data_IF_765242810304
#
_entry.id   IF_765242810304
#
_cell.length_a   1.000
_cell.length_b   1.000
_cell.length_c   1.000
_cell.angle_alpha   90.00
_cell.angle_beta   90.00
_cell.angle_gamma   90.00
#
_symmetry.space_group_name_H-M   'P 1'
#
loop_
_entity.id
_entity.type
_entity.pdbx_description
1 polymer ?
#
# COMPACT_ATOMS: atom_id res chain seq x y z
N UNK A 1 -3.95 -12.63 -15.56
CA UNK A 1 -4.82 -12.68 -14.41
C UNK A 1 -5.87 -14.01 -14.26
N UNK A 2 -6.53 -15.20 -15.10
CA UNK A 2 -7.19 -15.55 -14.46
C UNK A 2 -6.25 -16.66 -13.69
N UNK A 3 -4.92 -17.01 -14.09
CA UNK A 3 -3.91 -18.16 -13.17
C UNK A 3 -4.10 -17.75 -12.09
N UNK A 4 -3.65 -16.56 -11.90
CA UNK A 4 -3.13 -15.82 -10.49
C UNK A 4 -4.66 -16.19 -9.64
N UNK A 5 -5.63 -15.59 -10.46
CA UNK A 5 -6.90 -15.42 -9.23
C UNK A 5 -7.43 -17.10 -9.05
N UNK A 6 -7.81 -17.86 -9.97
CA UNK A 6 -7.57 -19.89 -9.88
C UNK A 6 -6.81 -19.82 -8.99
N UNK A 7 -5.19 -19.55 -8.80
CA UNK A 7 -4.04 -20.20 -7.82
C UNK A 7 -4.54 -19.73 -6.28
N UNK A 8 -5.10 -18.20 -5.94
CA UNK A 8 -5.43 -17.34 -5.00
C UNK A 8 -6.62 -18.77 -4.37
N UNK A 9 -7.41 -18.17 -5.56
CA UNK A 9 -8.85 -19.18 -4.59
C UNK A 9 -8.47 -20.61 -3.92
N UNK A 10 -7.43 -21.15 -4.84
CA UNK A 10 -7.22 -22.39 -4.58
C UNK A 10 -6.07 -22.75 -3.04
N UNK A 11 -5.53 -21.18 -3.20
CA UNK A 11 -4.62 -21.52 -1.76
C UNK A 11 -5.81 -21.04 -0.57
N UNK A 12 -6.99 -20.18 -0.87
CA UNK A 12 -7.84 -19.82 0.10
C UNK A 12 -8.13 -20.68 0.80
N UNK A 13 -8.97 -21.97 -0.58
CA UNK A 13 -10.01 -23.27 -0.08
C UNK A 13 -8.73 -23.89 0.87
N UNK A 14 -7.65 -24.39 0.69
CA UNK A 14 -6.83 -25.08 1.40
C UNK A 14 -6.05 -24.42 2.86
N UNK A 15 -7.04 -23.35 3.49
CA UNK A 15 -7.02 -22.14 4.36
C UNK A 15 -5.27 -21.78 4.59
N UNK A 16 -4.77 -21.19 3.52
CA UNK A 16 -3.77 -20.65 3.63
C UNK A 16 -4.32 -19.29 3.72
N UNK A 17 -3.17 -18.08 4.60
CA UNK A 17 -3.39 -17.02 4.52
C UNK A 17 -2.70 -15.97 3.22
N UNK A 18 -3.79 -15.36 2.94
CA UNK A 18 -3.32 -14.42 1.63
C UNK A 18 -3.14 -13.51 1.64
N UNK A 19 -1.95 -12.35 1.41
CA UNK A 19 -1.95 -11.22 1.34
C UNK A 19 -1.98 -10.66 0.06
N UNK A 20 -2.10 -9.66 -0.48
CA UNK A 20 -1.74 -9.09 -1.28
C UNK A 20 -1.01 -7.57 -1.23
N UNK A 21 0.15 -7.38 -1.57
CA UNK A 21 1.58 -6.38 -0.76
C UNK A 21 1.54 -5.71 -2.00
N UNK A 22 2.17 -4.58 -1.50
CA UNK A 22 3.19 -3.92 -2.48
C UNK A 22 4.08 -2.63 -1.24
N UNK A 23 4.40 -1.70 -2.13
CA UNK A 23 4.86 -0.47 -1.59
C UNK A 23 4.25 0.55 -2.36
N UNK A 24 4.17 1.87 -0.90
CA UNK A 24 3.89 3.27 -1.84
C UNK A 24 4.02 4.27 -0.89
N UNK A 25 4.42 5.13 -1.75
CA UNK A 25 6.09 5.97 -1.24
C UNK A 25 4.08 7.39 -1.23
N UNK A 26 4.25 7.98 -0.08
CA UNK A 26 3.57 9.22 0.39
C UNK A 26 4.64 10.62 -0.07
N UNK A 27 4.47 11.55 -0.31
CA UNK A 27 4.93 12.84 -0.16
C UNK A 27 4.07 13.63 0.41
N UNK A 28 5.00 14.61 1.32
CA UNK A 28 4.20 15.52 2.14
C UNK A 28 4.76 17.23 1.70
N UNK A 29 4.39 17.54 0.72
CA UNK A 29 4.23 18.80 -0.01
C UNK A 29 3.10 20.10 0.44
N UNK A 30 3.30 20.98 1.36
CA UNK A 30 2.53 22.00 2.09
C UNK A 30 2.02 23.13 0.81
N UNK A 31 1.63 23.46 -0.38
CA UNK A 31 1.57 24.73 -0.23
C UNK A 31 -0.11 25.27 0.21
N UNK A 32 0.39 26.15 1.50
CA UNK A 32 -0.67 26.52 2.49
C UNK A 32 -1.24 28.07 1.61
N UNK A 33 -2.48 27.48 1.21
CA UNK A 33 -3.56 28.66 0.15
C UNK A 33 -4.55 28.96 1.34
N UNK A 34 -3.95 30.29 1.85
CA UNK A 34 -4.98 30.90 3.04
C UNK A 34 -6.02 31.48 1.80
N UNK A 35 -6.91 31.22 1.12
CA UNK A 35 -7.97 31.36 -0.38
C UNK A 35 -8.65 32.35 0.52
N UNK A 36 -8.92 32.40 1.70
CA UNK A 36 -10.02 33.19 2.29
C UNK A 36 -9.00 34.76 2.92
N UNK A 37 -9.23 35.81 2.53
CA UNK A 37 -8.32 36.84 3.14
C UNK A 37 -8.98 37.45 4.91
N UNK A 38 -8.44 37.37 5.84
CA UNK A 38 -8.42 37.56 7.06
C UNK A 38 -9.56 38.73 7.15
N UNK A 39 -9.23 39.97 6.45
CA UNK A 39 -10.06 41.42 5.99
C UNK A 39 -10.68 41.39 4.95
N UNK A 40 -11.41 42.41 5.00
CA UNK A 40 -11.99 42.87 3.74
C UNK A 40 -10.84 44.04 2.93
N UNK A 41 -10.81 43.51 1.57
CA UNK A 41 -9.74 44.30 1.18
C UNK A 41 -8.48 43.83 1.03
N UNK A 42 -8.21 42.78 1.51
CA UNK A 42 -6.21 42.00 2.07
C UNK A 42 -6.76 41.08 0.39
N UNK A 43 -4.96 40.91 0.14
CA UNK A 43 -4.75 39.66 -0.25
C UNK A 43 -4.51 38.08 0.26
N UNK A 44 -5.48 37.17 0.14
CA UNK A 44 -5.01 35.98 0.30
C UNK A 44 -3.36 35.87 0.42
N UNK A 45 -2.99 35.13 1.50
CA UNK A 45 -1.34 34.68 2.21
C UNK A 45 -1.26 33.49 1.17
N UNK A 46 -0.31 33.57 0.38
CA UNK A 46 0.43 32.24 -0.06
C UNK A 46 1.94 32.32 0.43
N UNK A 47 1.73 31.57 1.29
CA UNK A 47 2.75 30.56 1.48
C UNK A 47 2.84 29.24 1.33
N UNK A 48 4.09 28.86 0.82
CA UNK A 48 4.50 27.88 0.07
C UNK A 48 5.98 27.54 1.02
N UNK A 49 5.55 26.17 1.52
CA UNK A 49 7.24 25.39 2.10
C UNK A 49 7.62 24.32 0.83
N UNK A 50 8.97 24.48 0.75
CA UNK A 50 9.33 23.88 -0.38
C UNK A 50 9.96 22.65 0.08
N UNK A 51 9.76 22.09 1.20
CA UNK A 51 10.25 20.93 1.90
C UNK A 51 9.60 19.76 1.40
N UNK A 52 10.12 19.21 0.24
CA UNK A 52 9.62 18.26 0.08
C UNK A 52 9.45 16.84 0.96
N UNK A 53 9.20 16.35 1.87
CA UNK A 53 9.12 14.82 2.57
C UNK A 53 8.64 13.72 2.30
N UNK A 54 9.03 12.97 2.62
CA UNK A 54 8.31 11.45 1.83
C UNK A 54 8.52 10.52 3.30
N UNK A 55 7.35 9.49 3.27
CA UNK A 55 7.43 8.17 3.93
C UNK A 55 7.14 7.20 2.84
N UNK A 56 7.95 6.16 2.84
CA UNK A 56 7.58 4.76 2.11
C UNK A 56 7.09 3.72 3.31
N UNK A 57 5.76 3.02 2.81
CA UNK A 57 5.02 2.55 3.06
C UNK A 57 5.32 0.68 2.67
N UNK A 58 5.69 -0.34 3.07
CA UNK A 58 5.09 -1.69 2.72
C UNK A 58 3.59 -2.13 3.40
N UNK A 59 2.98 -2.60 2.85
CA UNK A 59 1.09 -2.60 2.90
C UNK A 59 1.18 -4.25 2.56
N UNK A 60 0.33 -5.14 3.62
CA UNK A 60 -0.16 -6.19 3.16
C UNK A 60 -1.67 -6.19 3.35
N UNK A 61 -2.42 -5.89 2.53
CA UNK A 61 -4.15 -6.74 2.86
C UNK A 61 -3.91 -7.85 2.81
N UNK A 62 -4.67 -8.78 3.90
CA UNK A 62 -5.24 -9.80 3.93
C UNK A 62 -6.56 -10.15 3.49
N UNK A 63 -6.90 -11.18 2.32
CA UNK A 63 -7.63 -11.70 2.04
C UNK A 63 -8.53 -12.16 2.72
N UNK A 64 -8.21 -12.90 3.88
CA UNK A 64 -8.83 -13.30 5.11
C UNK A 64 -10.44 -12.52 5.58
N UNK A 65 -8.98 -11.55 6.73
CA UNK A 65 -9.84 -10.64 7.54
C UNK A 65 -10.08 -9.45 6.45
N UNK A 66 -9.38 -9.22 5.60
CA UNK A 66 -9.89 -8.19 5.08
C UNK A 66 -9.29 -6.63 5.48
N UNK A 67 -8.48 -7.10 6.22
CA UNK A 67 -7.51 -5.44 7.16
C UNK A 67 -6.30 -5.54 6.71
N UNK A 68 -6.03 -4.33 6.83
CA UNK A 68 -4.67 -3.85 6.02
C UNK A 68 -3.48 -3.74 6.77
N UNK A 69 -2.44 -4.36 7.16
CA UNK A 69 -0.88 -3.74 7.76
C UNK A 69 0.04 -3.22 7.05
N UNK A 70 0.38 -2.11 7.70
CA UNK A 70 1.74 -1.67 6.98
C UNK A 70 2.56 -1.36 8.04
N UNK A 71 3.61 -1.45 7.34
CA UNK A 71 5.23 -1.36 7.83
C UNK A 71 6.36 0.09 7.87
N UNK A 72 6.35 1.00 7.85
CA UNK A 72 6.97 1.91 7.46
C UNK A 72 8.35 1.82 6.68
N UNK A 73 8.59 2.38 5.87
CA UNK A 73 10.32 2.08 5.45
C UNK A 73 11.00 2.98 6.16
N UNK A 74 12.31 2.81 6.66
CA UNK A 74 12.78 3.86 7.64
C UNK A 74 14.09 3.80 5.99
N UNK A 75 14.65 5.24 5.82
CA UNK A 75 15.36 5.80 5.15
C UNK A 75 15.93 4.92 3.68
N UNK A 76 16.69 4.63 2.92
CA UNK A 76 16.92 4.35 1.69
C UNK A 76 16.59 3.31 1.35
N UNK A 77 15.64 2.69 0.16
CA UNK A 77 14.86 1.64 0.20
C UNK A 77 16.86 0.98 -0.27
N UNK A 78 17.06 -0.03 1.09
CA UNK A 78 18.49 -1.11 0.94
C UNK A 78 17.51 -2.33 0.66
N UNK A 79 18.55 -3.30 0.69
CA UNK A 79 18.11 -5.00 0.73
C UNK A 79 17.57 -4.94 1.82
N UNK A 80 18.07 -4.88 2.90
CA UNK A 80 17.73 -5.18 4.06
C UNK A 80 16.12 -4.49 4.66
N UNK A 81 15.90 -3.69 4.22
CA UNK A 81 14.42 -2.31 4.52
C UNK A 81 13.74 -3.81 3.40
N UNK A 82 13.81 -3.96 2.21
CA UNK A 82 13.02 -5.21 1.43
C UNK A 82 12.43 -6.41 2.24
N UNK A 83 13.39 -7.03 2.83
CA UNK A 83 13.03 -8.27 4.05
C UNK A 83 12.61 -8.00 4.88
N UNK A 84 12.50 -7.04 5.99
CA UNK A 84 11.87 -6.91 7.35
C UNK A 84 10.40 -6.35 7.26
N UNK A 85 10.17 -6.00 5.99
CA UNK A 85 8.45 -5.90 6.28
C UNK A 85 7.75 -7.20 6.17
N UNK A 86 8.05 -7.96 5.08
CA UNK A 86 8.03 -9.63 5.14
C UNK A 86 8.64 -10.27 6.17
N UNK A 87 9.11 -10.39 6.77
CA UNK A 87 10.01 -10.81 7.94
C UNK A 87 8.72 -10.37 9.22
N UNK A 88 8.55 -9.31 9.50
CA UNK A 88 6.98 -8.77 10.07
C UNK A 88 6.08 -9.32 10.08
N UNK A 89 5.39 -9.15 8.92
CA UNK A 89 4.19 -9.98 8.28
C UNK A 89 4.26 -11.21 8.78
N UNK A 90 5.19 -12.36 8.17
CA UNK A 90 5.06 -13.55 8.86
C UNK A 90 5.10 -13.85 10.60
N UNK A 91 5.96 -12.93 11.39
CA UNK A 91 5.63 -13.56 12.60
C UNK A 91 4.46 -12.82 13.47
N UNK A 92 3.71 -12.45 12.66
CA UNK A 92 2.66 -11.72 12.91
C UNK A 92 1.74 -12.42 12.74
N UNK A 93 1.68 -13.18 11.80
CA UNK A 93 0.47 -13.90 10.93
C UNK A 93 0.90 -15.62 11.69
N UNK A 94 -0.32 -15.58 12.52
CA UNK A 94 -0.34 -16.99 12.96
C UNK A 94 -0.89 -17.69 12.20
N UNK A 95 -1.09 -17.92 11.42
CA UNK A 95 -1.48 -19.06 10.04
C UNK A 95 0.35 -19.53 9.50
N UNK A 96 0.30 -20.78 9.54
CA UNK A 96 1.60 -21.61 9.61
C UNK A 96 1.83 -21.66 7.62
N UNK A 97 0.82 -21.46 7.18
CA UNK A 97 1.46 -21.45 5.57
C UNK A 97 0.55 -19.76 4.72
N UNK A 98 1.58 -19.16 4.28
CA UNK A 98 1.69 -17.62 4.12
C UNK A 98 1.75 -17.52 2.33
N UNK A 99 0.77 -17.27 1.93
CA UNK A 99 1.01 -16.65 0.24
C UNK A 99 1.17 -15.05 -0.06
N UNK A 100 2.18 -14.49 -0.46
CA UNK A 100 2.15 -12.85 -0.67
C UNK A 100 1.83 -12.43 -2.24
N UNK A 101 0.74 -11.98 -2.86
CA UNK A 101 0.86 -11.52 -3.80
C UNK A 101 1.37 -9.97 -3.98
N UNK A 102 2.46 -10.26 -5.19
CA UNK A 102 2.81 -9.07 -5.57
C UNK A 102 3.18 -8.37 -6.81
N UNK A 103 3.55 -7.34 -6.81
CA UNK A 103 3.21 -6.87 -8.14
C UNK A 103 4.69 -7.51 -8.94
N UNK A 104 4.50 -7.73 -10.37
CA UNK A 104 5.26 -7.98 -11.19
C UNK A 104 7.05 -6.87 -11.28
N UNK A 105 7.19 -6.16 -10.37
CA UNK A 105 7.93 -5.46 -10.31
C UNK A 105 9.59 -5.96 -10.40
N UNK A 106 10.42 -5.99 -10.99
CA UNK A 106 11.87 -6.52 -11.46
C UNK A 106 12.79 -6.76 -10.05
N UNK A 107 12.62 -5.70 -9.19
CA UNK A 107 12.99 -5.94 -7.44
C UNK A 107 12.57 -7.06 -7.01
N UNK A 108 11.23 -7.30 -7.30
CA UNK A 108 11.02 -9.14 -6.61
C UNK A 108 11.73 -10.39 -6.97
N UNK A 109 12.10 -10.20 -8.38
CA UNK A 109 12.72 -11.38 -8.87
C UNK A 109 14.11 -11.17 -9.02
N UNK A 110 14.98 -9.96 -7.57
CA UNK A 110 16.60 -10.14 -7.91
C UNK A 110 16.27 -11.78 -7.02
N UNK A 111 17.09 -12.67 -7.35
CA UNK A 111 17.98 -13.89 -6.79
C UNK A 111 18.01 -14.00 -5.04
N UNK A 112 18.97 -12.75 -4.95
CA UNK A 112 18.88 -12.42 -3.23
C UNK A 112 18.03 -12.64 -3.03
N UNK A 113 16.80 -12.03 -2.82
CA UNK A 113 15.64 -11.96 -2.22
C UNK A 113 14.88 -13.28 -2.21
N UNK A 114 15.06 -13.87 -4.02
CA UNK A 114 13.99 -15.15 -3.86
C UNK A 114 14.34 -16.28 -3.54
N UNK A 115 16.14 -15.99 -3.17
CA UNK A 115 16.62 -17.27 -2.21
C UNK A 115 16.24 -17.23 -0.65
N UNK A 116 15.08 -16.33 -0.36
CA UNK A 116 15.11 -16.06 0.96
C UNK A 116 13.68 -17.08 1.16
N UNK A 117 12.91 -17.10 0.05
CA UNK A 117 11.72 -17.61 0.37
C UNK A 117 12.08 -19.22 -0.02
N UNK A 118 13.33 -19.78 -0.17
CA UNK A 118 13.88 -21.13 -0.19
C UNK A 118 13.48 -21.65 1.13
N UNK A 119 13.28 -23.42 1.26
CA UNK A 119 12.82 -23.95 2.36
C UNK A 119 14.44 -23.89 3.62
N UNK A 120 14.40 -23.95 4.78
CA UNK A 120 15.04 -23.74 5.37
C UNK A 120 15.58 -21.73 5.55
N UNK A 121 15.13 -21.30 4.91
CA UNK A 121 16.08 -19.89 4.78
C UNK A 121 14.67 -18.91 5.55
N UNK A 122 15.09 -17.44 5.41
CA UNK A 122 14.50 -16.69 6.88
C UNK A 122 13.00 -16.71 6.59
N UNK A 123 12.37 -16.77 4.66
CA UNK A 123 11.17 -16.13 4.22
C UNK A 123 10.69 -17.59 4.36
N UNK A 124 11.26 -18.65 4.14
CA UNK A 124 10.65 -19.91 3.87
C UNK A 124 8.56 -20.45 4.21
N UNK A 125 8.15 -19.81 5.37
CA UNK A 125 6.56 -19.51 5.47
C UNK A 125 5.87 -18.47 4.55
N UNK A 126 7.06 -18.07 3.40
CA UNK A 126 5.82 -17.03 2.73
C UNK A 126 6.23 -17.46 1.13
N UNK A 127 5.29 -17.49 0.63
CA UNK A 127 5.28 -18.23 -0.97
C UNK A 127 4.88 -17.14 -1.88
N UNK A 128 5.72 -16.24 -2.61
CA UNK A 128 5.58 -15.48 -3.14
C UNK A 128 4.75 -15.56 -4.49
N UNK A 129 3.84 -14.74 -5.16
CA UNK A 129 3.12 -14.86 -6.08
C UNK A 129 3.17 -13.81 -6.92
N UNK A 130 3.59 -13.82 -8.19
CA UNK A 130 3.87 -12.43 -9.00
C UNK A 130 2.68 -12.07 -9.82
N UNK A 131 1.99 -11.15 -10.13
CA UNK A 131 0.49 -10.33 -10.71
C UNK A 131 1.63 -10.93 -12.18
N UNK A 132 1.00 -10.80 -13.40
CA UNK A 132 1.37 -9.98 -14.63
C UNK A 132 2.37 -9.38 -15.34
N UNK A 133 2.91 -9.01 -15.91
CA UNK A 133 3.42 -7.88 -16.31
C UNK A 133 2.56 -6.75 -16.60
N UNK A 134 2.63 -5.41 -15.95
CA UNK A 134 1.98 -4.11 -16.19
C UNK A 134 0.34 -4.57 -15.77
N UNK A 135 0.04 -4.89 -14.48
CA UNK A 135 -1.17 -5.51 -13.92
C UNK A 135 -1.32 -4.78 -12.33
N UNK A 136 -1.37 -3.77 -12.03
CA UNK A 136 -0.80 -3.08 -11.01
C UNK A 136 -1.84 -2.87 -10.41
N UNK A 137 -2.88 -2.26 -11.04
CA UNK A 137 -4.95 -2.66 -11.09
C UNK A 137 -4.74 -3.35 -10.99
N UNK A 138 -4.53 -4.35 -10.70
CA UNK A 138 -5.22 -5.96 -10.70
C UNK A 138 -4.51 -6.31 -8.99
N UNK A 139 -4.05 -5.40 -8.42
CA UNK A 139 -3.68 -6.09 -7.11
C UNK A 139 -4.76 -4.93 -6.20
N UNK A 140 -5.43 -5.99 -5.36
CA UNK A 140 -6.55 -5.05 -4.18
C UNK A 140 -5.84 -4.20 -3.27
N UNK A 141 -4.67 -4.44 -3.02
CA UNK A 141 -3.97 -3.34 -2.07
C UNK A 141 -4.05 -2.05 -2.28
N UNK A 142 -3.44 -1.83 -3.48
CA UNK A 142 -2.98 -0.46 -4.62
C UNK A 142 -4.70 0.46 -4.68
N UNK A 143 -5.92 -0.58 -4.96
CA UNK A 143 -6.89 0.06 -4.39
C UNK A 143 -7.07 0.98 -2.88
N UNK A 144 -6.96 0.11 -2.30
CA UNK A 144 -7.37 0.68 -0.86
C UNK A 144 -6.11 1.74 -0.48
N UNK A 145 -5.12 1.87 -0.93
CA UNK A 145 -3.99 2.72 -1.01
C UNK A 145 -4.38 3.96 -1.86
N UNK A 146 -5.01 3.75 -3.75
CA UNK A 146 -5.34 5.00 -3.86
C UNK A 146 -6.32 5.71 -3.52
N UNK A 147 -7.60 4.68 -2.80
CA UNK A 147 -8.34 5.42 -1.71
C UNK A 147 -8.30 6.23 -1.00
N UNK A 148 -7.24 5.61 0.24
CA UNK A 148 -6.90 6.44 1.15
C UNK A 148 -5.97 7.56 0.42
N UNK A 149 -4.86 8.05 -0.60
CA UNK A 149 -4.24 8.61 -0.85
C UNK A 149 -5.46 10.27 -1.32
N UNK A 150 -6.66 9.29 -2.08
CA UNK A 150 -7.38 10.30 -2.43
C UNK A 150 -8.49 11.22 -1.70
N UNK A 151 -8.57 10.17 -0.56
CA UNK A 151 -9.42 11.46 1.15
C UNK A 151 -8.59 11.91 1.40
N UNK A 152 -7.07 11.87 1.58
CA UNK A 152 -6.44 12.99 2.27
C UNK A 152 -5.82 13.72 2.02
N UNK A 153 -5.97 14.02 0.05
CA UNK A 153 -5.21 14.89 -0.89
C UNK A 153 -5.86 16.21 -0.63
N UNK A 154 -6.91 16.76 -0.48
CA UNK A 154 -7.42 17.84 -0.07
C UNK A 154 -7.85 18.33 1.86
N UNK A 155 -7.51 17.64 2.38
CA UNK A 155 -6.98 18.07 3.59
C UNK A 155 -5.34 18.34 3.61
N UNK A 156 -4.80 19.85 3.35
CA UNK A 156 -3.66 20.08 3.86
C UNK A 156 -3.50 19.82 5.25
N UNK A 157 -2.53 19.55 6.21
CA UNK A 157 -1.81 19.43 7.16
C UNK A 157 -0.63 19.81 7.71
N UNK A 158 -0.35 20.21 8.58
CA UNK A 158 0.81 21.33 9.38
C UNK A 158 2.11 20.93 9.15
N UNK A 159 1.99 19.32 9.21
CA UNK A 159 3.06 18.11 9.70
C UNK A 159 3.21 17.49 8.76
N UNK A 160 4.65 16.85 8.31
CA UNK A 160 4.35 15.19 7.78
C UNK A 160 4.14 14.18 8.26
N UNK A 161 4.29 14.21 9.67
CA UNK A 161 3.45 13.25 10.36
C UNK A 161 1.97 13.16 10.47
N UNK A 162 1.60 13.92 10.76
CA UNK A 162 0.06 14.56 10.42
C UNK A 162 -0.48 13.60 8.88
N UNK A 163 0.38 13.81 8.24
CA UNK A 163 0.02 13.63 6.50
C UNK A 163 0.59 11.77 6.54
N UNK A 164 1.59 11.27 6.82
CA UNK A 164 1.51 10.02 6.96
C UNK A 164 0.58 9.25 8.28
N UNK A 165 0.33 10.05 9.13
CA UNK A 165 -0.60 9.21 10.32
C UNK A 165 -1.96 9.10 10.23
N UNK A 166 -2.05 10.45 9.02
CA UNK A 166 -3.76 10.51 8.68
C UNK A 166 -3.88 9.24 7.12
N UNK A 167 -3.02 8.94 6.73
CA UNK A 167 -3.03 8.13 5.71
C UNK A 167 -2.99 6.53 6.02
N UNK A 168 -2.05 5.98 7.36
CA UNK A 168 -2.08 5.20 7.81
C UNK A 168 -3.37 4.64 8.28
N UNK A 169 -3.56 5.66 9.31
CA UNK A 169 -5.38 5.50 9.86
C UNK A 169 -6.44 5.40 9.35
N UNK A 170 -6.32 6.14 7.98
CA UNK A 170 -7.11 5.58 7.04
C UNK A 170 -7.28 4.40 6.06
N UNK A 171 -5.89 3.36 5.91
CA UNK A 171 -5.85 2.49 5.73
C UNK A 171 -5.70 1.39 6.68
N UNK A 172 -5.47 1.55 7.62
CA UNK A 172 -5.93 0.15 9.08
C UNK A 172 -6.72 0.15 9.87
N UNK A 173 -7.82 1.50 10.08
CA UNK A 173 -9.03 1.73 10.72
C UNK A 173 -10.11 1.32 10.43
N UNK A 174 -10.02 0.22 9.01
CA UNK A 174 -11.25 -0.07 8.83
C UNK A 174 -10.68 -2.10 8.21
N UNK A 175 -12.43 -2.52 7.72
CA UNK A 175 -12.00 -3.71 7.38
C UNK A 175 -12.64 -3.45 5.75
N UNK A 176 -11.47 -3.79 4.35
CA UNK A 176 -11.61 -3.64 3.12
C UNK A 176 -12.27 -4.80 2.30
N UNK A 177 -13.79 -4.51 1.89
CA UNK A 177 -13.93 -6.20 1.41
C UNK A 177 -13.19 -5.77 -0.60
N UNK A 178 -12.08 -5.87 -0.40
CA UNK A 178 -11.22 -6.00 -2.12
C UNK A 178 -11.04 -7.31 -2.10
N UNK A 179 -11.18 -7.52 -2.80
CA UNK A 179 -10.46 -9.29 -3.64
C UNK A 179 -10.21 -9.19 -5.35
N UNK A 180 -9.65 -10.08 -5.86
CA UNK A 180 -9.18 -10.25 -7.11
C UNK A 180 -10.68 -10.23 -8.20
N UNK A 181 -12.19 -10.31 -7.67
CA UNK A 181 -12.77 -10.82 -7.98
C UNK A 181 -13.89 -9.55 -8.07
N UNK A 182 -13.74 -8.63 -7.25
CA UNK A 182 -14.54 -7.10 -6.53
C UNK A 182 -13.58 -6.21 -6.44
N UNK A 183 -12.80 -6.13 -7.20
CA UNK A 183 -12.16 -4.90 -7.56
C UNK A 183 -12.92 -3.77 -7.90
N UNK A 184 -12.88 -2.78 -6.95
CA UNK A 184 -13.49 -1.44 -7.84
C UNK A 184 -13.29 -0.77 -9.18
N UNK A 185 -14.06 -0.43 -9.69
CA UNK A 185 -14.04 0.40 -10.88
C UNK A 185 -13.12 1.08 -10.98
N UNK A 186 -12.04 0.92 -12.04
CA UNK A 186 -10.60 1.98 -12.20
C UNK A 186 -11.51 3.45 -12.43
N UNK A 187 -11.76 4.31 -11.60
CA UNK A 187 -12.51 5.84 -11.61
C UNK A 187 -11.16 6.44 -12.76
N UNK A 188 -11.69 6.31 -13.89
CA UNK A 188 -11.15 7.40 -14.80
C UNK A 188 -11.58 8.76 -15.05
N UNK A 189 -13.33 8.36 -14.41
CA UNK A 189 -14.05 9.71 -14.74
C UNK A 189 -14.06 10.86 -13.79
N UNK A 190 -13.63 11.86 -14.17
CA UNK A 190 -13.56 13.08 -13.54
C UNK A 190 -15.05 12.74 -13.89
N UNK A 191 -16.03 12.61 -13.37
CA UNK A 191 -17.14 12.74 -13.09
C UNK A 191 -17.75 13.84 -12.60
N UNK A 192 -18.01 15.03 -13.57
CA UNK A 192 -18.67 16.27 -13.10
C UNK A 192 -19.97 16.21 -12.08
N UNK A 193 -19.88 16.22 -10.99
CA UNK A 193 -21.21 16.10 -10.23
C UNK A 193 -21.80 17.34 -10.51
N UNK A 194 -23.76 16.55 -10.64
CA UNK A 194 -24.56 17.26 -11.40
C UNK A 194 -24.78 18.96 -10.25
#
# INVERSE_FOLDING_TARGET
>A
MAEVKTQVKSLLDQCWEVYTAGEVRLEHEAETRRMQPPKEGSAPGRSVDRRRTSQSFFGALSLTSKKVTLYPIEGNRNTEQTILAPDLLQRETEAEKIAVVLDNARFHHVKALTALYEPGRLLERITPIHLPPYAPDHNPVEHVRNTAKNNIANIQRETPEETFGAFASHVTGRAVDHDFEHLPPHETRNDPVP
#
